data_IF_320672157441
#
_entry.id   IF_320672157441
#
_cell.length_a   1.000
_cell.length_b   1.000
_cell.length_c   1.000
_cell.angle_alpha   90.00
_cell.angle_beta   90.00
_cell.angle_gamma   90.00
#
_symmetry.space_group_name_H-M   'P 1'
#
loop_
_entity.id
_entity.type
_entity.pdbx_description
1 polymer ?
#
# COMPACT_ATOMS: atom_id res chain seq x y z
N UNK A 1 -9.11 11.57 17.35
CA UNK A 1 -8.13 10.88 17.06
C UNK A 1 -7.54 10.28 18.21
N UNK A 2 -7.91 10.04 19.43
CA UNK A 2 -7.52 9.13 20.18
C UNK A 2 -8.48 7.95 19.83
N UNK A 3 -8.95 7.31 19.54
CA UNK A 3 -10.00 6.31 18.88
C UNK A 3 -8.99 5.48 17.73
N UNK A 4 -7.99 6.27 17.31
CA UNK A 4 -6.98 5.37 16.13
C UNK A 4 -5.96 5.65 16.44
N UNK A 5 -4.95 6.34 17.57
CA UNK A 5 -4.24 5.94 18.53
C UNK A 5 -3.92 4.65 18.32
N UNK A 6 -2.45 4.34 18.07
CA UNK A 6 -1.28 2.70 17.94
C UNK A 6 -2.09 1.71 17.16
N UNK A 7 -3.33 2.41 16.41
CA UNK A 7 -3.88 1.16 15.13
C UNK A 7 -3.14 1.17 14.23
N UNK A 8 -2.53 0.50 13.77
CA UNK A 8 -1.91 -0.36 11.98
C UNK A 8 -2.25 0.22 10.92
N UNK A 9 -1.58 0.99 10.45
CA UNK A 9 -2.08 1.68 9.06
C UNK A 9 -1.21 1.11 7.85
N UNK A 10 -2.07 1.06 6.95
CA UNK A 10 -0.97 0.92 5.44
C UNK A 10 -1.97 1.56 4.32
N UNK A 11 -1.52 1.35 2.81
CA UNK A 11 -2.15 2.28 1.82
C UNK A 11 -1.64 1.58 0.70
N UNK A 12 -2.28 1.53 0.15
CA UNK A 12 -2.54 1.48 -1.90
C UNK A 12 -3.25 2.71 -2.47
N UNK A 13 -2.56 2.66 -4.00
CA UNK A 13 -3.08 3.67 -5.20
C UNK A 13 -3.04 2.84 -6.18
N UNK A 14 -3.72 3.03 -7.30
CA UNK A 14 -3.99 2.64 -8.41
C UNK A 14 -3.72 4.03 -9.44
N UNK A 15 -3.12 3.85 -10.60
CA UNK A 15 -3.40 5.18 -11.18
C UNK A 15 -3.21 4.60 -12.99
N UNK A 16 -3.32 5.00 -13.88
CA UNK A 16 -3.69 4.66 -15.28
C UNK A 16 -1.85 5.19 -16.01
N UNK A 17 -1.15 5.80 -15.42
CA UNK A 17 0.17 6.79 -15.75
C UNK A 17 1.08 5.56 -15.02
N UNK A 18 2.22 5.20 -14.97
CA UNK A 18 3.49 4.70 -14.30
C UNK A 18 3.77 5.30 -13.05
N UNK A 19 3.80 6.58 -12.99
CA UNK A 19 4.22 7.23 -12.08
C UNK A 19 2.99 7.71 -11.49
N UNK A 20 1.78 8.82 -11.96
CA UNK A 20 0.59 9.19 -11.27
C UNK A 20 0.51 9.67 -10.50
N UNK A 21 1.54 10.62 -9.97
CA UNK A 21 1.75 11.12 -8.69
C UNK A 21 1.15 10.02 -7.23
N UNK A 22 1.26 8.75 -7.46
CA UNK A 22 0.91 7.64 -6.51
C UNK A 22 1.95 8.01 -5.38
N UNK A 23 3.16 8.76 -5.13
CA UNK A 23 3.74 8.79 -4.14
C UNK A 23 3.32 9.82 -3.28
N UNK A 24 3.02 10.84 -3.68
CA UNK A 24 2.02 11.94 -3.18
C UNK A 24 0.73 10.97 -2.54
N UNK A 25 -0.32 10.55 -2.86
CA UNK A 25 -0.99 10.26 -2.62
C UNK A 25 -0.68 9.58 -1.54
N UNK A 26 0.33 8.26 -1.52
CA UNK A 26 0.80 7.61 -0.30
C UNK A 26 1.11 8.19 0.89
N UNK A 27 1.80 9.49 0.61
CA UNK A 27 2.14 10.44 1.25
C UNK A 27 1.18 11.48 1.53
N UNK A 28 0.29 11.43 1.16
CA UNK A 28 -1.19 11.98 2.53
C UNK A 28 -1.85 11.44 3.11
N UNK A 29 -2.01 9.98 2.84
CA UNK A 29 -2.04 8.96 3.45
C UNK A 29 -1.54 8.47 5.27
N UNK A 30 0.18 8.96 5.06
CA UNK A 30 0.80 8.40 6.09
C UNK A 30 0.74 9.97 6.72
N UNK A 31 0.71 10.88 6.60
CA UNK A 31 0.72 12.28 7.02
C UNK A 31 -0.66 11.88 7.88
N UNK A 32 -1.73 11.81 7.48
CA UNK A 32 -3.28 11.42 8.37
C UNK A 32 -2.75 10.36 8.93
N UNK A 33 -2.47 9.52 9.03
CA UNK A 33 -2.02 8.35 9.62
C UNK A 33 -1.30 8.81 11.09
N UNK A 34 -0.09 9.55 10.98
CA UNK A 34 0.51 10.15 11.60
C UNK A 34 -0.75 10.93 12.66
N UNK A 35 -1.14 12.38 12.05
CA UNK A 35 -1.93 13.34 12.56
C UNK A 35 -3.07 12.02 13.60
N UNK A 36 -3.28 10.70 13.37
CA UNK A 36 -4.24 9.86 14.38
C UNK A 36 -3.71 9.42 15.08
N UNK A 37 -2.04 9.31 15.13
CA UNK A 37 -1.49 8.83 16.27
C UNK A 37 -1.20 7.57 15.65
N UNK A 38 -1.49 6.90 14.20
CA UNK A 38 -1.58 5.49 13.68
C UNK A 38 0.20 4.73 13.64
N UNK A 39 0.20 3.72 13.04
CA UNK A 39 1.48 2.94 12.93
C UNK A 39 1.14 2.95 11.58
N UNK A 40 2.18 3.65 10.72
CA UNK A 40 2.24 3.22 9.22
C UNK A 40 3.58 2.14 9.14
N UNK A 41 2.80 1.01 7.93
CA UNK A 41 3.46 -0.12 7.78
C UNK A 41 3.37 0.30 6.21
N UNK A 42 5.20 -0.15 5.93
CA UNK A 42 5.56 -0.26 4.58
C UNK A 42 5.01 -1.67 4.05
N UNK A 43 5.77 -1.45 2.75
CA UNK A 43 5.68 -2.52 2.22
C UNK A 43 6.95 -2.89 1.60
N UNK A 44 7.46 -4.18 2.06
CA UNK A 44 8.92 -4.19 1.93
C UNK A 44 9.59 -5.51 0.77
N UNK A 45 8.72 -5.88 0.04
CA UNK A 45 9.02 -6.77 -1.08
C UNK A 45 10.51 -5.91 -1.94
N UNK A 46 11.14 -6.93 -2.26
CA UNK A 46 12.01 -6.55 -3.22
C UNK A 46 11.16 -6.49 -5.04
N UNK A 47 11.50 -5.84 -5.78
CA UNK A 47 11.34 -5.20 -6.95
C UNK A 47 11.48 -6.38 -8.13
N UNK A 48 10.81 -7.36 -7.93
CA UNK A 48 11.40 -8.90 -9.22
C UNK A 48 10.90 -9.01 -10.31
N UNK A 49 10.35 -7.89 -10.32
CA UNK A 49 9.97 -7.74 -12.31
C UNK A 49 8.03 -8.34 -12.12
N UNK A 50 7.60 -8.73 -10.98
CA UNK A 50 6.30 -9.10 -10.52
C UNK A 50 5.97 -8.42 -9.40
N UNK A 51 6.28 -9.28 -9.07
CA UNK A 51 6.37 -8.44 -7.43
C UNK A 51 6.58 -7.08 -6.79
N UNK A 52 5.71 -6.55 -6.53
CA UNK A 52 6.08 -4.86 -6.16
C UNK A 52 7.18 -4.41 -7.53
N UNK A 53 6.27 -4.33 -8.95
CA UNK A 53 6.93 -3.91 -9.91
C UNK A 53 7.21 -2.55 -10.06
N UNK A 54 6.22 -1.66 -9.62
CA UNK A 54 6.56 -0.08 -9.33
C UNK A 54 7.47 0.16 -8.65
N UNK A 55 8.27 -0.55 -7.56
CA UNK A 55 9.67 -0.41 -6.84
C UNK A 55 9.29 0.52 -5.40
N UNK A 56 7.46 0.50 -5.02
CA UNK A 56 7.29 1.19 -4.03
C UNK A 56 7.16 0.46 -2.82
N UNK A 57 7.70 1.26 -1.95
CA UNK A 57 8.13 0.50 -0.12
C UNK A 57 7.36 1.15 0.53
N UNK A 58 6.60 2.29 0.65
CA UNK A 58 5.97 3.84 1.29
C UNK A 58 4.59 2.42 1.78
N UNK A 59 3.95 1.99 0.51
CA UNK A 59 2.65 1.97 0.33
C UNK A 59 2.63 0.92 -0.93
N UNK A 60 1.74 0.33 -1.49
CA UNK A 60 1.29 -0.26 -2.43
C UNK A 60 0.68 0.77 -3.91
N UNK A 61 1.37 0.29 -4.74
CA UNK A 61 1.34 0.45 -6.51
C UNK A 61 1.01 -0.11 -6.77
N UNK A 62 -0.25 0.09 -7.95
CA UNK A 62 -0.48 -0.35 -9.30
C UNK A 62 -1.02 0.08 -9.99
N UNK A 63 -1.05 -0.22 -11.35
CA UNK A 63 -1.04 0.41 -12.61
C UNK A 63 -1.98 -0.51 -13.82
N UNK A 64 -2.96 0.44 -14.12
CA UNK A 64 -4.05 -0.34 -15.34
C UNK A 64 -4.27 0.78 -16.40
N UNK A 65 -4.42 0.39 -17.36
CA UNK A 65 -4.86 1.21 -18.38
C UNK A 65 -6.10 1.95 -18.43
N UNK A 66 -6.44 3.16 -18.42
CA UNK A 66 -7.16 4.10 -18.30
C UNK A 66 -8.60 3.71 -18.42
N UNK A 67 -8.55 3.07 -19.43
CA UNK A 67 -10.26 2.22 -20.08
C UNK A 67 -10.17 0.74 -20.07
N UNK A 68 -9.17 0.01 -19.07
CA UNK A 68 -9.42 -1.42 -18.67
C UNK A 68 -10.37 -1.48 -17.48
N UNK A 69 -10.67 -2.96 -17.46
CA UNK A 69 -11.56 -3.13 -16.86
C UNK A 69 -10.83 -3.38 -15.28
N UNK A 70 -11.23 -4.08 -14.18
CA UNK A 70 -10.31 -4.15 -12.93
C UNK A 70 -9.68 -5.73 -13.64
N UNK A 71 -10.16 -6.87 -14.10
CA UNK A 71 -9.73 -7.95 -14.23
C UNK A 71 -8.62 -7.37 -15.53
N UNK A 72 -8.35 -6.63 -15.90
CA UNK A 72 -6.66 -6.30 -16.65
C UNK A 72 -5.55 -5.60 -15.66
N UNK A 73 -5.87 -5.69 -14.23
CA UNK A 73 -5.03 -5.35 -13.22
C UNK A 73 -3.98 -6.87 -13.48
N UNK A 74 -2.70 -5.83 -13.37
CA UNK A 74 -1.42 -7.27 -13.49
C UNK A 74 -1.36 -8.70 -12.36
N UNK A 75 -1.62 -9.77 -12.66
CA UNK A 75 -1.48 -10.25 -11.40
C UNK A 75 -0.72 -10.45 -10.30
N UNK A 76 0.55 -10.02 -10.95
CA UNK A 76 1.91 -9.28 -10.08
C UNK A 76 1.24 -8.30 -8.91
N UNK A 77 0.56 -7.51 -9.05
CA UNK A 77 -0.27 -6.44 -8.47
C UNK A 77 -1.20 -6.64 -7.57
N UNK A 78 -2.11 -7.40 -7.74
CA UNK A 78 -2.46 -8.62 -7.05
C UNK A 78 -1.85 -9.19 -6.13
N UNK A 79 -0.81 -10.31 -6.58
CA UNK A 79 -0.48 -10.80 -5.33
C UNK A 79 0.84 -9.84 -4.63
N UNK A 80 0.93 -8.92 -4.92
CA UNK A 80 1.97 -8.11 -3.95
C UNK A 80 1.15 -7.23 -3.33
N UNK A 81 -0.44 -6.71 -2.94
CA UNK A 81 -1.51 -6.20 -2.71
C UNK A 81 -1.80 -7.68 -1.42
N UNK A 82 -2.01 -8.59 -1.87
CA UNK A 82 -2.29 -9.54 -0.82
C UNK A 82 -1.20 -9.86 0.27
N UNK A 83 0.45 -10.06 0.13
CA UNK A 83 1.10 -9.80 0.93
C UNK A 83 0.85 -9.10 1.74
N UNK A 84 1.48 -7.71 1.17
CA UNK A 84 1.25 -6.56 2.02
C UNK A 84 -0.21 -6.29 2.93
N UNK A 85 -1.42 -6.28 2.56
CA UNK A 85 -1.99 -6.98 3.24
C UNK A 85 -2.22 -7.94 4.79
N UNK A 86 -0.94 -8.72 4.30
CA UNK A 86 -0.97 -9.91 5.30
C UNK A 86 0.15 -9.70 6.32
N UNK A 87 1.07 -8.12 5.81
CA UNK A 87 1.95 -7.92 6.84
C UNK A 87 1.34 -7.18 7.43
N UNK A 88 0.54 -6.25 7.30
CA UNK A 88 -0.49 -5.60 7.87
C UNK A 88 -1.06 -5.67 8.93
N UNK A 89 -1.30 -7.24 8.90
CA UNK A 89 -2.57 -7.91 9.64
C UNK A 89 -1.61 -8.58 10.54
N UNK A 90 -0.48 -8.90 10.30
CA UNK A 90 0.79 -10.18 11.12
C UNK A 90 1.30 -8.73 12.45
N UNK A 91 1.85 -7.55 11.42
CA UNK A 91 1.92 -5.80 12.60
C UNK A 91 1.05 -6.14 13.46
N UNK A 92 -0.42 -5.72 13.20
CA UNK A 92 -1.28 -5.74 13.88
C UNK A 92 -1.80 -6.60 15.13
N UNK A 93 -1.48 -7.78 15.05
CA UNK A 93 -1.39 -8.90 15.79
C UNK A 93 -0.17 -8.90 16.53
N UNK A 94 0.90 -8.59 16.18
CA UNK A 94 1.88 -8.54 17.28
C UNK A 94 2.12 -7.14 18.26
N UNK A 95 1.39 -6.27 17.60
CA UNK A 95 1.08 -4.99 18.77
C UNK A 95 0.27 -5.07 19.36
N UNK A 96 -0.84 -5.90 19.41
CA UNK A 96 -1.61 -6.41 20.27
C UNK A 96 -1.35 -7.12 21.76
N UNK A 97 -0.54 -7.86 21.04
CA UNK A 97 0.17 -8.90 21.93
C UNK A 97 0.02 -10.18 21.83
#
# INVERSE_FOLDING_TARGET
>A
TSAWKDKVAGGFTISASPSGDKLSTIQYFITLAMQNGMIWVGQPALNDGTINRLGSNSGLMAQVGPTSPASDIPQGDLDTAKAYGQRVAEVASKLRG
#
